data_IF_797261082353
#
_entry.id   IF_797261082353
#
_cell.length_a   1.000
_cell.length_b   1.000
_cell.length_c   1.000
_cell.angle_alpha   90.00
_cell.angle_beta   90.00
_cell.angle_gamma   90.00
#
_symmetry.space_group_name_H-M   'P 1'
#
loop_
_entity.id
_entity.type
_entity.pdbx_description
1 polymer ?
#
# COMPACT_ATOMS: atom_id res chain seq x y z
N UNK A 1 -24.74 1.41 -25.36
CA UNK A 1 -23.23 0.93 -24.63
C UNK A 1 -22.31 2.51 -24.89
N UNK A 2 -21.88 2.89 -23.96
CA UNK A 2 -21.02 4.17 -23.73
C UNK A 2 -19.63 3.62 -24.23
N UNK A 3 -19.07 4.23 -25.46
CA UNK A 3 -17.53 4.14 -25.72
C UNK A 3 -16.37 4.47 -24.52
N UNK A 4 -15.80 3.67 -23.63
CA UNK A 4 -14.80 4.15 -22.46
C UNK A 4 -13.67 4.47 -23.63
N UNK A 5 -13.04 5.85 -22.74
CA UNK A 5 -11.80 6.42 -23.34
C UNK A 5 -11.05 5.94 -22.84
N UNK A 6 -9.53 6.05 -24.27
CA UNK A 6 -8.21 5.73 -24.08
C UNK A 6 -8.19 5.65 -22.47
N UNK A 7 -7.76 6.83 -21.38
CA UNK A 7 -7.75 6.58 -20.06
C UNK A 7 -8.41 5.39 -19.63
N UNK A 8 -10.19 5.39 -19.84
CA UNK A 8 -10.30 4.23 -18.98
C UNK A 8 -9.58 3.08 -19.11
N UNK A 9 -9.38 2.79 -20.46
CA UNK A 9 -8.88 1.17 -21.33
C UNK A 9 -7.86 1.48 -20.57
N UNK A 10 -6.43 2.09 -20.71
CA UNK A 10 -5.16 2.26 -20.42
C UNK A 10 -5.84 1.51 -18.39
N UNK A 11 -6.47 2.38 -17.79
CA UNK A 11 -6.33 1.81 -16.34
C UNK A 11 -7.09 0.55 -16.09
N UNK A 12 -8.17 0.00 -16.94
CA UNK A 12 -8.60 -1.40 -16.87
C UNK A 12 -7.85 -2.23 -17.30
N UNK A 13 -6.50 -1.85 -18.19
CA UNK A 13 -5.90 -3.13 -18.28
C UNK A 13 -4.40 -2.80 -18.00
N UNK A 14 -4.59 -1.87 -16.80
CA UNK A 14 -3.20 -2.22 -15.92
C UNK A 14 -3.90 -2.81 -14.64
N UNK A 15 -5.30 -2.79 -14.09
CA UNK A 15 -6.05 -3.20 -12.88
C UNK A 15 -6.15 -4.69 -12.90
N UNK A 16 -6.40 -5.36 -14.25
CA UNK A 16 -6.31 -6.43 -15.04
C UNK A 16 -5.27 -7.18 -14.98
N UNK A 17 -3.72 -6.45 -15.38
CA UNK A 17 -2.96 -7.27 -15.19
C UNK A 17 -2.29 -7.04 -13.56
N UNK A 18 -2.90 -6.24 -12.77
CA UNK A 18 -2.01 -6.12 -11.34
C UNK A 18 -3.42 -7.62 -10.56
N UNK A 19 -4.31 -7.71 -11.01
CA UNK A 19 -5.38 -8.57 -10.51
C UNK A 19 -4.59 -10.27 -10.81
N UNK A 20 -3.94 -10.30 -12.25
CA UNK A 20 -3.80 -11.39 -12.61
C UNK A 20 -1.92 -11.91 -11.59
N UNK A 21 -1.65 -11.16 -11.49
CA UNK A 21 -0.38 -10.71 -11.00
C UNK A 21 -0.53 -11.16 -9.70
N UNK A 22 -1.33 -10.18 -8.80
CA UNK A 22 -1.74 -11.17 -7.55
C UNK A 22 -2.08 -12.32 -6.91
N UNK A 23 -3.22 -13.12 -7.97
CA UNK A 23 -3.87 -13.77 -8.02
C UNK A 23 -2.68 -14.76 -8.09
N UNK A 24 -1.41 -14.72 -8.97
CA UNK A 24 -0.42 -15.91 -8.90
C UNK A 24 0.26 -15.81 -7.58
N UNK A 25 0.22 -14.97 -7.42
CA UNK A 25 1.70 -14.26 -5.99
C UNK A 25 1.08 -14.75 -4.48
N UNK A 26 -0.68 -15.07 -4.61
CA UNK A 26 -1.28 -15.12 -3.43
C UNK A 26 -0.53 -15.81 -2.06
N UNK A 27 -0.28 -17.19 -2.74
CA UNK A 27 0.52 -17.79 -1.38
C UNK A 27 1.63 -17.10 -0.63
N UNK A 28 2.68 -16.60 -1.83
CA UNK A 28 3.58 -15.89 -1.02
C UNK A 28 3.24 -14.39 -0.49
N UNK A 29 2.23 -13.60 -0.57
CA UNK A 29 1.83 -12.93 0.07
C UNK A 29 1.29 -13.33 1.85
N UNK A 30 0.51 -13.97 1.53
CA UNK A 30 -0.31 -14.51 2.67
C UNK A 30 1.17 -15.46 3.79
N UNK A 31 1.88 -15.91 3.32
CA UNK A 31 2.92 -16.30 3.96
C UNK A 31 3.99 -15.26 4.50
N UNK A 32 4.07 -14.16 3.86
CA UNK A 32 4.94 -13.34 4.30
C UNK A 32 5.32 -12.81 6.00
N UNK A 33 6.16 -13.36 6.38
CA UNK A 33 6.84 -12.64 8.13
C UNK A 33 7.05 -11.00 8.17
N UNK A 34 7.12 -10.66 6.94
CA UNK A 34 7.50 -9.06 6.94
C UNK A 34 5.75 -8.69 7.33
N UNK A 35 5.47 -8.97 6.32
CA UNK A 35 3.46 -8.20 5.86
C UNK A 35 3.08 -8.63 7.24
N UNK A 36 3.18 -9.93 8.11
CA UNK A 36 2.33 -10.01 8.79
C UNK A 36 3.48 -9.24 10.29
N UNK A 37 4.53 -8.80 10.33
CA UNK A 37 4.50 -7.33 11.05
C UNK A 37 3.75 -6.73 11.08
N UNK A 38 2.92 -5.96 11.69
CA UNK A 38 2.17 -4.55 11.82
C UNK A 38 2.42 -3.62 12.97
N UNK A 39 3.64 -3.74 13.50
CA UNK A 39 4.12 -2.51 14.01
C UNK A 39 3.99 -1.18 13.68
N UNK A 40 3.97 -1.14 12.43
CA UNK A 40 3.52 0.22 11.26
C UNK A 40 2.22 0.39 11.32
N UNK A 41 1.10 -0.46 11.26
CA UNK A 41 -0.45 -0.05 11.50
C UNK A 41 -0.66 0.49 12.98
N UNK A 42 0.09 -0.15 14.12
CA UNK A 42 -0.03 0.49 15.29
C UNK A 42 0.41 1.65 15.64
N UNK A 43 1.88 1.95 15.06
CA UNK A 43 1.83 3.20 15.38
C UNK A 43 1.22 4.05 14.69
N UNK A 44 1.02 3.89 13.02
CA UNK A 44 -0.13 4.79 12.67
C UNK A 44 -1.37 4.91 12.96
N UNK A 45 -1.85 4.25 13.69
CA UNK A 45 -3.24 4.83 14.17
C UNK A 45 -2.98 4.40 15.96
N UNK A 46 -1.83 5.01 16.52
CA UNK A 46 -1.90 5.33 18.24
C UNK A 46 -2.85 6.37 18.18
N UNK A 47 -3.61 6.80 19.66
CA UNK A 47 -3.97 7.61 19.95
C UNK A 47 -5.64 7.29 19.33
N UNK A 48 -6.07 6.46 18.30
CA UNK A 48 -7.22 6.67 17.62
C UNK A 48 -7.94 6.34 18.82
N UNK A 49 -9.40 6.25 18.76
CA UNK A 49 -10.18 5.75 19.40
C UNK A 49 -11.52 4.93 18.54
N UNK A 50 -11.19 3.44 19.01
CA UNK A 50 -11.96 2.45 18.02
C UNK A 50 -13.63 3.15 18.42
N UNK A 51 -14.28 3.47 17.62
CA UNK A 51 -15.76 3.88 18.24
C UNK A 51 -16.38 2.64 18.55
N UNK A 52 -17.69 3.04 19.18
CA UNK A 52 -18.46 1.36 19.98
C UNK A 52 -18.55 0.62 18.68
N UNK A 53 -19.21 1.30 17.63
CA UNK A 53 -19.39 0.03 16.69
C UNK A 53 -18.35 0.76 15.17
N UNK A 54 -17.41 0.93 15.39
CA UNK A 54 -16.65 1.35 14.28
C UNK A 54 -16.51 0.70 13.24
N UNK A 55 -16.63 0.94 12.33
CA UNK A 55 -16.56 0.30 10.52
C UNK A 55 -15.20 0.56 10.01
N UNK A 56 -14.60 -0.04 9.49
CA UNK A 56 -13.02 0.17 8.72
C UNK A 56 -13.59 -0.70 7.34
N UNK A 57 -12.84 0.13 6.66
CA UNK A 57 -12.18 -0.67 5.33
C UNK A 57 -11.08 -0.53 4.69
N UNK A 58 -10.30 -2.07 4.63
CA UNK A 58 -8.71 -2.62 4.54
C UNK A 58 -8.88 -2.38 3.07
N UNK A 59 -8.15 -1.66 2.50
CA UNK A 59 -8.53 -1.97 0.59
C UNK A 59 -7.04 -2.41 0.58
N UNK A 60 -7.26 -3.35 -0.68
CA UNK A 60 -6.02 -4.05 -1.17
C UNK A 60 -5.28 -4.32 -0.16
N UNK A 61 -6.28 -5.23 0.78
CA UNK A 61 -5.97 -5.99 1.82
C UNK A 61 -4.46 -6.94 1.44
N UNK A 62 -4.94 -7.53 0.47
CA UNK A 62 -3.93 -8.58 0.35
C UNK A 62 -4.18 -9.92 1.03
N UNK A 63 -2.61 -10.58 1.73
CA UNK A 63 -3.14 -11.24 2.71
C UNK A 63 -3.55 -11.12 3.91
N UNK A 64 -4.49 -10.18 4.09
CA UNK A 64 -5.64 -9.73 5.17
C UNK A 64 -4.69 -9.66 6.25
N UNK A 65 -3.18 -9.36 6.93
CA UNK A 65 -2.76 -8.70 7.94
C UNK A 65 -3.17 -7.57 8.61
N UNK A 66 -3.32 -6.49 7.78
CA UNK A 66 -4.30 -5.33 8.32
C UNK A 66 -5.51 -5.57 8.84
N UNK A 67 -6.41 -6.41 7.78
CA UNK A 67 -7.29 -6.45 8.39
C UNK A 67 -7.36 -7.43 9.37
N UNK A 68 -6.92 -8.30 9.87
CA UNK A 68 -6.60 -9.16 10.93
C UNK A 68 -6.36 -8.65 12.58
N UNK A 69 -5.67 -7.40 11.88
CA UNK A 69 -4.91 -6.67 13.38
C UNK A 69 -6.01 -5.38 13.39
N UNK A 70 -6.99 -5.39 12.62
CA UNK A 70 -8.00 -4.25 13.03
C UNK A 70 -8.86 -5.08 13.47
N UNK A 71 -9.66 -6.03 13.33
CA UNK A 71 -10.39 -6.67 14.21
C UNK A 71 -10.32 -7.34 15.16
N UNK A 72 -8.69 -7.71 15.80
CA UNK A 72 -8.17 -7.90 16.86
C UNK A 72 -8.53 -6.62 18.00
N UNK A 73 -8.46 -5.23 17.10
CA UNK A 73 -8.90 -4.29 18.30
C UNK A 73 -9.96 -3.90 18.02
N UNK A 74 -11.60 -4.59 17.52
CA UNK A 74 -12.98 -4.34 17.88
C UNK A 74 -13.62 -3.60 16.75
N UNK A 75 -12.49 -3.50 15.47
CA UNK A 75 -13.02 -2.78 14.35
C UNK A 75 -13.79 -3.62 13.55
N UNK A 76 -15.43 -3.86 13.12
CA UNK A 76 -15.80 -4.26 11.95
C UNK A 76 -15.10 -3.93 10.44
N UNK A 77 -14.08 -4.97 10.18
CA UNK A 77 -13.95 -4.54 9.03
C UNK A 77 -14.51 -5.44 7.71
N UNK A 78 -14.45 -4.80 6.68
CA UNK A 78 -14.75 -5.15 5.44
C UNK A 78 -13.07 -4.93 4.77
N UNK A 79 -12.50 -5.91 4.35
CA UNK A 79 -11.55 -6.41 3.57
C UNK A 79 -12.07 -6.51 1.96
N UNK A 80 -11.28 -5.42 1.18
CA UNK A 80 -11.22 -5.40 -0.22
C UNK A 80 -9.95 -5.47 -0.80
N UNK A 81 -10.04 -6.20 -1.92
CA UNK A 81 -8.78 -6.35 -2.99
C UNK A 81 -9.32 -6.44 -4.45
N UNK A 82 -8.48 -6.55 -5.41
CA UNK A 82 -8.87 -6.62 -6.72
C UNK A 82 -8.44 -8.39 -7.11
N UNK A 83 -7.92 -9.18 -6.12
CA UNK A 83 -7.84 -10.25 -6.27
C UNK A 83 -8.39 -11.43 -5.68
N UNK A 84 -9.45 -12.10 -5.92
CA UNK A 84 -10.38 -13.07 -5.56
C UNK A 84 -9.23 -13.59 -4.69
N UNK A 85 -8.46 -14.25 -4.89
CA UNK A 85 -7.69 -15.38 -3.91
C UNK A 85 -7.27 -14.24 -3.03
N UNK A 86 -7.00 -13.14 -2.87
CA UNK A 86 -6.44 -12.83 -1.94
C UNK A 86 -7.27 -12.27 -0.45
N UNK A 87 -8.45 -12.11 -1.12
CA UNK A 87 -9.34 -12.17 -0.18
C UNK A 87 -10.19 -13.89 0.41
N UNK A 88 -9.62 -14.28 -0.34
CA UNK A 88 -9.69 -16.39 0.20
C UNK A 88 -8.58 -16.25 1.57
N UNK A 89 -7.71 -15.76 1.18
CA UNK A 89 -6.51 -15.96 2.30
C UNK A 89 -6.57 -15.00 3.24
N UNK A 90 -7.43 -13.76 2.71
CA UNK A 90 -7.48 -12.74 4.24
C UNK A 90 -8.93 -13.19 5.05
N UNK A 91 -9.83 -14.28 4.45
CA UNK A 91 -10.79 -14.38 5.00
C UNK A 91 -10.00 -15.55 6.10
N UNK A 92 -9.83 -16.68 5.42
CA UNK A 92 -8.66 -17.62 6.07
C UNK A 92 -7.99 -17.20 7.10
N UNK A 93 -7.34 -16.35 7.17
CA UNK A 93 -6.45 -15.70 8.00
C UNK A 93 -7.37 -15.27 9.28
N UNK A 94 -7.75 -14.72 9.00
CA UNK A 94 -9.05 -13.96 10.14
C UNK A 94 -9.54 -15.01 11.16
N UNK A 95 -10.51 -15.67 9.87
CA UNK A 95 -11.19 -17.30 10.33
C UNK A 95 -10.25 -18.07 11.85
N UNK A 96 -9.31 -18.25 10.99
CA UNK A 96 -7.69 -19.15 11.61
C UNK A 96 -7.59 -18.49 13.38
N UNK A 97 -7.80 -17.25 13.47
CA UNK A 97 -7.31 -16.48 14.12
C UNK A 97 -9.09 -16.21 15.43
N UNK A 98 -9.98 -16.73 15.15
CA UNK A 98 -11.31 -16.62 15.51
C UNK A 98 -11.63 -15.63 15.25
N UNK A 99 -11.98 -14.41 14.27
CA UNK A 99 -12.37 -13.31 13.53
C UNK A 99 -12.92 -13.74 12.58
N UNK A 100 -14.42 -12.99 12.21
CA UNK A 100 -14.89 -12.73 11.42
C UNK A 100 -15.02 -11.43 10.45
N UNK A 101 -14.67 -11.38 9.08
CA UNK A 101 -14.76 -10.05 8.48
C UNK A 101 -15.33 -9.91 6.83
N UNK A 102 -15.89 -9.28 6.51
CA UNK A 102 -15.83 -8.90 5.17
C UNK A 102 -15.51 -8.91 4.23
N UNK A 103 -15.81 -9.31 3.09
CA UNK A 103 -15.02 -9.16 1.70
C UNK A 103 -15.73 -8.90 0.54
N UNK A 104 -14.75 -8.13 -0.23
CA UNK A 104 -15.47 -7.27 -1.67
C UNK A 104 -14.16 -7.39 -2.57
N UNK A 105 -14.90 -7.98 -3.76
CA UNK A 105 -14.06 -7.62 -5.12
C UNK A 105 -14.24 -6.40 -5.70
N UNK A 106 -13.41 -5.25 -5.52
CA UNK A 106 -13.53 -4.10 -6.38
C UNK A 106 -12.23 -3.37 -6.22
N UNK A 107 -11.35 -2.63 -7.72
CA UNK A 107 -10.37 -1.92 -7.60
C UNK A 107 -10.43 -0.85 -6.96
N UNK A 108 -9.21 -0.51 -6.48
CA UNK A 108 -9.41 0.78 -5.45
C UNK A 108 -9.81 2.03 -5.53
N UNK A 109 -9.93 2.44 -7.42
CA UNK A 109 -10.17 3.48 -7.56
C UNK A 109 -11.64 3.52 -7.97
N UNK A 110 -12.48 2.64 -7.70
CA UNK A 110 -13.85 2.10 -7.89
C UNK A 110 -14.50 1.58 -6.70
N UNK A 111 -15.05 2.15 -5.60
CA UNK A 111 -15.30 1.26 -4.36
C UNK A 111 -17.08 1.24 -4.18
N UNK A 112 -17.26 -0.15 -3.95
CA UNK A 112 -18.94 0.02 -4.18
C UNK A 112 -19.35 -0.04 -2.64
N UNK A 113 -19.19 1.22 -2.16
CA UNK A 113 -20.11 1.62 -0.87
C UNK A 113 -20.13 3.20 -1.14
N UNK A 114 -21.77 3.27 -0.09
CA UNK A 114 -22.15 4.45 -0.09
C UNK A 114 -21.14 5.63 0.53
N UNK A 115 -21.36 6.51 0.67
CA UNK A 115 -20.99 7.79 0.98
C UNK A 115 -20.68 7.56 2.24
N UNK A 116 -19.87 7.94 3.40
CA UNK A 116 -19.87 8.14 4.65
C UNK A 116 -20.30 6.76 5.47
N UNK A 117 -19.67 5.55 4.63
CA UNK A 117 -19.71 4.17 5.09
C UNK A 117 -18.96 3.89 6.22
N UNK A 118 -17.79 4.22 6.45
CA UNK A 118 -16.88 3.97 7.12
C UNK A 118 -16.10 4.68 7.94
N UNK A 119 -15.85 4.57 9.27
CA UNK A 119 -14.48 5.28 10.21
C UNK A 119 -13.72 5.71 10.31
N UNK A 120 -13.07 4.24 9.30
CA UNK A 120 -11.51 4.24 9.12
C UNK A 120 -11.59 3.71 7.68
N UNK A 121 -10.72 3.94 6.88
CA UNK A 121 -10.29 3.37 5.58
C UNK A 121 -8.57 2.91 6.16
N UNK A 122 -7.89 2.00 5.43
CA UNK A 122 -6.50 1.80 5.36
C UNK A 122 -6.41 1.23 3.98
N UNK A 123 -5.13 1.15 3.77
CA UNK A 123 -4.08 0.80 2.80
C UNK A 123 -2.73 0.54 2.88
N UNK A 124 -2.13 -0.71 3.06
CA UNK A 124 -0.71 -1.06 3.49
C UNK A 124 -0.10 -1.64 2.57
N UNK A 125 1.40 -1.06 1.72
CA UNK A 125 1.83 -1.75 1.08
C UNK A 125 1.16 -2.11 -0.39
N UNK A 126 0.40 -1.06 -1.09
CA UNK A 126 -0.48 -1.53 -2.06
C UNK A 126 -0.55 -0.21 -2.77
N UNK A 127 -0.31 0.90 -2.64
CA UNK A 127 0.01 2.14 -3.48
C UNK A 127 0.28 2.08 -4.97
N UNK A 128 1.14 1.93 -4.59
CA UNK A 128 2.48 1.89 -5.46
C UNK A 128 2.11 1.00 -7.37
N UNK A 129 1.12 0.04 -6.74
CA UNK A 129 0.48 -0.68 -7.79
C UNK A 129 -0.57 -0.20 -8.67
N UNK A 130 -1.19 1.22 -7.83
CA UNK A 130 -2.38 1.66 -8.73
C UNK A 130 -2.47 2.53 -9.41
N UNK A 131 -3.49 2.45 -10.46
CA UNK A 131 -3.30 3.24 -11.59
C UNK A 131 -3.59 4.55 -11.94
N UNK A 132 -4.35 5.01 -10.82
CA UNK A 132 -4.54 6.52 -10.03
C UNK A 132 -4.78 6.89 -8.44
N UNK A 133 -3.68 7.03 -8.08
CA UNK A 133 -3.64 7.39 -6.69
C UNK A 133 -4.61 8.41 -6.48
N UNK A 134 -4.52 9.48 -7.30
CA UNK A 134 -5.58 10.74 -7.08
C UNK A 134 -7.05 10.25 -6.98
N UNK A 135 -7.55 9.30 -7.96
CA UNK A 135 -9.11 8.27 -7.71
C UNK A 135 -9.15 7.35 -6.57
N UNK A 136 -8.28 6.79 -6.02
CA UNK A 136 -8.34 5.85 -5.20
C UNK A 136 -8.41 7.16 -4.11
N UNK A 137 -7.83 8.34 -3.58
CA UNK A 137 -7.76 8.97 -2.39
C UNK A 137 -9.41 9.90 -2.55
N UNK A 138 -9.82 10.27 -3.72
CA UNK A 138 -11.11 10.51 -3.75
C UNK A 138 -11.82 9.76 -3.05
N UNK A 139 -11.73 8.39 -3.57
CA UNK A 139 -13.31 6.97 -3.31
C UNK A 139 -12.59 7.08 -1.61
N UNK A 140 -11.61 6.84 -1.38
CA UNK A 140 -10.96 7.07 0.26
C UNK A 140 -11.86 7.86 0.58
N UNK A 141 -11.58 9.03 0.35
CA UNK A 141 -12.68 10.56 1.14
C UNK A 141 -13.91 10.00 0.99
N UNK A 142 -14.64 9.88 -0.08
CA UNK A 142 -15.83 9.35 -0.19
C UNK A 142 -16.68 8.37 0.50
N UNK A 143 -15.76 7.23 0.80
CA UNK A 143 -16.65 6.05 1.72
C UNK A 143 -16.49 6.76 3.33
N UNK A 144 -15.48 7.36 3.56
CA UNK A 144 -15.09 7.96 5.24
C UNK A 144 -16.38 8.30 5.80
N UNK A 145 -17.18 8.52 6.46
CA UNK A 145 -17.63 9.19 7.48
C UNK A 145 -17.20 10.39 7.21
N UNK A 146 -18.17 11.62 7.86
CA UNK A 146 -17.42 13.10 8.20
C UNK A 146 -16.79 12.85 9.66
N UNK A 147 -15.59 13.40 9.74
CA UNK A 147 -14.66 13.19 10.98
C UNK A 147 -14.25 11.72 10.93
N UNK A 148 -13.72 10.59 10.25
CA UNK A 148 -13.37 9.64 9.62
C UNK A 148 -12.21 9.56 9.58
N UNK A 149 -10.75 8.65 9.98
CA UNK A 149 -9.96 8.82 9.11
C UNK A 149 -9.18 8.22 8.29
N UNK A 150 -8.30 8.48 7.50
CA UNK A 150 -7.64 7.60 6.65
C UNK A 150 -6.00 7.73 6.63
N UNK A 151 -5.51 6.16 6.78
CA UNK A 151 -4.31 5.39 7.23
C UNK A 151 -3.76 4.91 5.92
N UNK A 152 -2.69 5.78 5.47
CA UNK A 152 -2.22 5.01 4.19
C UNK A 152 -0.54 4.80 5.01
N UNK A 153 -0.29 3.59 4.53
CA UNK A 153 1.50 3.28 4.77
C UNK A 153 2.06 2.76 3.44
N UNK A 154 2.87 3.13 2.88
CA UNK A 154 3.83 2.91 1.65
C UNK A 154 5.17 3.01 1.36
N UNK A 155 5.74 2.61 0.58
CA UNK A 155 6.99 2.75 0.46
C UNK A 155 6.58 4.55 -0.21
N UNK A 156 7.70 5.25 -0.27
CA UNK A 156 8.09 6.65 -0.66
C UNK A 156 9.24 6.90 -1.19
N UNK A 157 9.02 8.41 -1.88
CA UNK A 157 10.68 8.78 -2.10
C UNK A 157 10.76 10.30 -1.40
N UNK A 158 12.07 10.81 -1.34
CA UNK A 158 12.17 12.40 -0.90
C UNK A 158 11.75 13.31 -1.54
N UNK A 159 11.29 14.03 -0.79
CA UNK A 159 10.72 15.19 -1.69
C UNK A 159 11.82 15.75 -2.49
N UNK A 160 12.08 16.30 -2.73
CA UNK A 160 13.26 17.01 -4.31
C UNK A 160 14.57 16.52 -4.13
N UNK A 161 14.30 14.72 -4.71
CA UNK A 161 15.58 13.96 -5.02
C UNK A 161 15.05 13.13 -6.19
N UNK A 162 15.26 13.91 -6.96
CA UNK A 162 14.93 12.91 -8.47
C UNK A 162 15.69 12.36 -8.76
N UNK A 163 17.63 12.58 -8.52
CA UNK A 163 18.36 11.34 -8.31
C UNK A 163 17.63 9.61 -7.74
N UNK A 164 17.32 9.85 -6.58
CA UNK A 164 17.53 9.10 -5.59
C UNK A 164 15.77 8.29 -6.34
N UNK A 165 14.47 9.15 -6.72
CA UNK A 165 13.59 8.80 -6.90
C UNK A 165 13.68 7.70 -8.37
N UNK A 166 14.16 8.72 -9.10
CA UNK A 166 14.27 7.62 -10.37
C UNK A 166 15.69 6.35 -10.42
N UNK A 167 15.66 6.11 -9.42
CA UNK A 167 16.89 4.70 -9.26
C UNK A 167 16.09 4.02 -8.50
N UNK A 168 15.21 4.24 -7.77
CA UNK A 168 14.00 3.73 -6.78
C UNK A 168 13.20 2.80 -7.65
N UNK A 169 12.58 4.10 -8.03
CA UNK A 169 11.35 3.49 -9.45
C UNK A 169 12.43 2.38 -10.59
N UNK A 170 13.26 2.64 -10.94
CA UNK A 170 13.35 1.77 -11.67
C UNK A 170 14.26 0.25 -11.10
N UNK A 171 14.97 0.13 -10.01
CA UNK A 171 14.89 -0.53 -9.30
C UNK A 171 13.73 -1.64 -9.35
N UNK A 172 13.10 -1.01 -8.57
CA UNK A 172 11.66 -1.37 -8.45
C UNK A 172 10.79 -1.91 -9.54
N UNK A 173 10.84 -1.19 -10.44
CA UNK A 173 10.31 -1.52 -11.66
C UNK A 173 11.08 -3.20 -12.34
N UNK A 174 12.23 -3.04 -12.14
CA UNK A 174 12.44 -4.50 -12.35
C UNK A 174 12.42 -5.81 -11.76
N UNK A 175 12.54 -5.41 -10.15
CA UNK A 175 11.85 -6.12 -9.59
C UNK A 175 10.58 -6.99 -9.49
N UNK A 176 9.67 -5.57 -9.51
CA UNK A 176 7.83 -6.40 -9.75
C UNK A 176 7.63 -5.42 -11.21
N UNK A 177 7.27 -5.91 -12.32
CA UNK A 177 6.91 -5.18 -13.31
C UNK A 177 5.75 -4.46 -13.28
N UNK A 178 4.28 -4.78 -12.00
CA UNK A 178 3.34 -4.14 -11.58
C UNK A 178 3.67 -3.08 -11.08
N UNK A 179 5.17 -2.68 -10.12
CA UNK A 179 5.43 -1.31 -9.84
C UNK A 179 5.18 -0.21 -10.61
N UNK A 180 4.37 0.50 -10.22
CA UNK A 180 3.94 1.73 -11.00
C UNK A 180 4.78 2.92 -10.32
N UNK A 181 4.12 3.80 -8.75
CA UNK A 181 5.20 5.07 -8.62
C UNK A 181 5.39 4.93 -7.14
N UNK A 182 6.19 4.88 -6.51
CA UNK A 182 6.00 5.44 -5.16
C UNK A 182 5.77 7.50 -4.96
N UNK A 183 4.99 7.73 -4.25
CA UNK A 183 4.73 9.17 -4.24
C UNK A 183 5.70 9.87 -3.02
N UNK A 184 5.90 11.42 -2.93
CA UNK A 184 6.48 11.79 -2.09
C UNK A 184 5.72 12.01 -0.73
N UNK A 185 6.07 12.44 0.04
CA UNK A 185 5.27 12.83 1.91
C UNK A 185 4.43 14.35 1.47
N UNK A 186 4.83 15.21 0.23
CA UNK A 186 4.29 16.17 -0.47
C UNK A 186 3.02 16.01 -1.13
N UNK A 187 3.53 15.49 -2.12
CA UNK A 187 2.92 14.86 -3.07
C UNK A 187 1.28 13.87 -2.72
N UNK A 188 1.20 13.20 -1.66
CA UNK A 188 0.41 12.77 -0.85
C UNK A 188 -0.55 13.46 0.29
N UNK A 189 -0.02 14.70 0.89
CA UNK A 189 -0.32 15.91 1.16
C UNK A 189 -1.34 16.84 0.29
N UNK A 190 -0.77 17.41 -0.97
CA UNK A 190 -1.44 18.05 -2.06
C UNK A 190 -2.44 16.74 -2.40
N UNK A 191 -2.91 15.55 -2.58
CA UNK A 191 -4.05 14.49 -2.89
C UNK A 191 -4.68 14.85 -1.58
N UNK A 192 -4.24 14.77 -0.44
CA UNK A 192 -5.23 14.32 0.74
C UNK A 192 -6.16 15.99 0.24
N UNK A 193 -5.80 17.12 0.97
CA UNK A 193 -6.02 18.24 0.94
C UNK A 193 -6.98 18.53 0.11
N UNK A 194 -6.78 17.81 -1.84
CA UNK A 194 -7.97 18.19 -2.95
C UNK A 194 -9.16 17.04 -2.69
N UNK A 195 -8.70 16.46 -1.99
CA UNK A 195 -9.47 15.38 -1.57
C UNK A 195 -10.72 15.99 -0.02
N UNK A 196 -10.35 16.58 0.61
CA UNK A 196 -10.75 17.44 2.08
C UNK A 196 -10.10 16.48 3.17
N UNK A 197 -9.26 15.84 2.79
CA UNK A 197 -8.56 15.14 3.89
C UNK A 197 -7.93 16.28 4.59
N UNK A 198 -7.82 16.53 6.22
CA UNK A 198 -6.94 17.45 6.89
C UNK A 198 -5.63 16.19 7.42
N UNK A 199 -4.48 16.15 6.74
CA UNK A 199 -3.22 15.66 7.39
C UNK A 199 -2.82 15.77 9.14
N UNK A 200 -3.29 14.68 9.36
CA UNK A 200 -3.23 14.43 10.69
C UNK A 200 -1.37 14.31 11.47
N UNK A 201 -1.14 13.32 10.64
CA UNK A 201 0.02 12.87 10.94
C UNK A 201 1.12 12.64 9.47
N UNK A 202 2.57 12.67 9.33
CA UNK A 202 2.99 12.02 8.36
C UNK A 202 4.05 11.68 8.76
N UNK A 203 4.43 10.27 8.90
CA UNK A 203 5.71 9.71 10.03
C UNK A 203 6.95 9.19 8.53
N UNK A 204 7.60 9.40 8.59
CA UNK A 204 8.83 8.87 7.93
C UNK A 204 9.57 8.01 8.41
N UNK A 205 9.63 6.70 7.77
CA UNK A 205 10.38 5.91 8.40
C UNK A 205 11.27 5.29 7.46
N UNK A 206 12.26 4.51 8.02
CA UNK A 206 12.93 3.73 7.16
C UNK A 206 12.82 2.08 7.53
N UNK A 207 12.60 1.16 5.77
CA UNK A 207 12.63 -0.16 6.32
C UNK A 207 13.81 -0.76 5.85
N UNK A 208 14.40 -1.45 6.50
CA UNK A 208 15.30 -2.44 6.16
C UNK A 208 15.22 -3.61 5.03
N UNK A 209 15.39 -3.35 4.28
CA UNK A 209 15.70 -4.84 3.33
C UNK A 209 16.08 -6.05 3.64
N UNK A 210 15.07 -7.26 3.66
CA UNK A 210 15.22 -8.45 5.04
C UNK A 210 16.50 -9.04 4.28
N UNK A 211 16.38 -9.51 2.91
CA UNK A 211 17.55 -9.91 2.39
C UNK A 211 16.84 -10.18 0.47
N UNK A 212 17.99 -10.36 0.11
CA UNK A 212 17.93 -10.14 -1.27
C UNK A 212 16.98 -11.76 -2.29
N UNK A 213 17.51 -12.74 -1.43
CA UNK A 213 16.17 -13.94 -1.59
C UNK A 213 14.90 -13.24 -1.71
N UNK A 214 14.57 -13.04 -0.90
CA UNK A 214 12.92 -12.82 0.08
C UNK A 214 12.50 -11.70 -1.21
N UNK A 215 13.51 -10.25 -1.23
CA UNK A 215 13.47 -9.22 -2.09
C UNK A 215 12.98 -10.03 -3.87
N UNK A 216 13.53 -10.64 -4.32
CA UNK A 216 13.69 -11.22 -5.41
C UNK A 216 12.42 -12.31 -5.32
N UNK A 217 12.02 -13.05 -4.51
CA UNK A 217 11.26 -13.68 -4.78
C UNK A 217 9.67 -13.82 -4.40
N UNK A 218 9.53 -12.72 -3.85
CA UNK A 218 8.20 -12.04 -3.30
C UNK A 218 7.33 -11.95 -4.53
N UNK A 219 8.23 -10.88 -5.45
CA UNK A 219 7.68 -10.35 -6.82
C UNK A 219 8.33 -11.20 -8.19
N UNK A 220 8.55 -12.15 -7.58
CA UNK A 220 8.80 -13.46 -8.89
C UNK A 220 9.63 -12.82 -10.04
N UNK A 221 10.71 -12.26 -9.57
CA UNK A 221 12.22 -11.34 -10.72
C UNK A 221 12.66 -11.99 -11.28
N UNK A 222 12.81 -11.96 -12.76
CA UNK A 222 13.45 -12.70 -13.47
C UNK A 222 14.89 -12.63 -12.97
N UNK A 223 15.49 -14.21 -13.71
CA UNK A 223 17.19 -13.49 -13.57
C UNK A 223 17.64 -12.49 -13.81
N UNK A 224 17.71 -12.38 -15.53
CA UNK A 224 17.78 -10.99 -15.99
C UNK A 224 17.30 -9.76 -15.36
N UNK A 225 16.42 -9.60 -14.71
CA UNK A 225 15.95 -8.58 -14.13
C UNK A 225 16.91 -8.35 -12.67
N UNK A 226 17.04 -9.75 -11.66
CA UNK A 226 17.88 -9.62 -10.55
C UNK A 226 19.28 -8.80 -10.66
N UNK A 227 19.96 -9.67 -12.19
CA UNK A 227 21.26 -9.56 -12.56
C UNK A 227 20.87 -7.80 -12.73
N UNK A 228 20.33 -6.92 -13.77
CA UNK A 228 19.76 -5.68 -13.57
C UNK A 228 19.88 -4.90 -12.05
N UNK A 229 18.96 -5.12 -11.00
CA UNK A 229 18.94 -4.84 -10.07
C UNK A 229 20.28 -4.73 -9.39
N UNK A 230 21.00 -5.74 -9.27
CA UNK A 230 22.38 -6.41 -8.20
C UNK A 230 23.50 -5.52 -9.21
N UNK A 231 23.27 -5.17 -10.57
CA UNK A 231 24.05 -4.12 -11.58
C UNK A 231 23.81 -2.31 -10.87
N UNK A 232 22.80 -1.84 -10.76
CA UNK A 232 22.34 -0.99 -10.49
C UNK A 232 22.76 -0.69 -9.12
N UNK A 233 22.40 -1.90 -7.84
CA UNK A 233 23.39 -1.33 -6.78
C UNK A 233 24.39 -0.75 -6.81
N UNK A 234 25.58 -2.32 -7.38
CA UNK A 234 26.56 -1.59 -7.52
C UNK A 234 27.18 -0.34 -7.73
N UNK A 235 26.29 -0.11 -8.86
CA UNK A 235 27.34 1.35 -9.34
C UNK A 235 26.53 2.89 -8.95
N UNK A 236 25.58 2.13 -8.31
CA UNK A 236 24.50 3.63 -7.22
C UNK A 236 25.44 4.76 -7.10
N UNK A 237 25.48 6.24 -7.21
CA UNK A 237 26.31 7.07 -6.93
C UNK A 237 26.44 7.08 -5.32
N UNK A 238 27.04 8.08 -4.53
CA UNK A 238 27.79 8.23 -3.38
C UNK A 238 25.83 8.84 -2.65
N UNK A 239 25.52 9.76 -3.56
CA UNK A 239 24.25 10.21 -3.29
C UNK A 239 23.31 9.24 -2.75
N UNK A 240 22.63 8.22 -3.84
CA UNK A 240 21.74 7.13 -3.57
C UNK A 240 21.72 6.01 -2.80
N UNK A 241 23.48 5.94 -2.81
CA UNK A 241 24.03 5.13 -1.21
C UNK A 241 23.69 5.72 0.11
N UNK A 242 24.64 7.07 0.05
CA UNK A 242 23.82 7.85 1.38
C UNK A 242 22.56 7.29 1.84
N UNK A 243 21.57 8.14 0.95
CA UNK A 243 19.74 8.51 0.84
C UNK A 243 19.24 7.06 1.07
N UNK A 244 19.69 5.71 0.92
CA UNK A 244 19.23 4.49 0.71
C UNK A 244 20.01 3.43 1.67
N UNK A 245 20.97 4.46 1.99
CA UNK A 245 21.97 3.23 3.35
C UNK A 245 22.19 2.13 2.57
N UNK A 246 22.77 2.31 1.53
CA UNK A 246 23.08 0.95 0.18
C UNK A 246 24.21 0.81 1.06
N UNK A 247 24.64 -1.08 1.72
CA UNK A 247 25.91 -1.19 1.81
C UNK A 247 25.70 -2.78 1.64
N UNK A 248 26.91 -3.17 3.04
CA UNK A 248 26.92 -4.20 3.29
C UNK A 248 27.24 -4.92 4.80
N UNK A 249 26.15 -5.84 4.48
CA UNK A 249 26.35 -6.20 6.54
C UNK A 249 26.65 -7.88 6.68
N UNK A 250 27.29 -8.52 7.11
CA UNK A 250 27.81 -9.81 7.30
C UNK A 250 28.08 -10.09 5.46
N UNK A 251 28.83 -9.40 4.85
CA UNK A 251 29.39 -9.50 3.49
C UNK A 251 27.94 -9.67 2.41
N UNK A 252 26.79 -9.79 2.84
CA UNK A 252 25.16 -9.41 2.14
C UNK A 252 25.26 -8.32 1.72
N UNK A 253 24.51 -7.24 0.62
CA UNK A 253 24.01 -6.10 0.13
C UNK A 253 22.91 -5.99 0.87
N UNK A 254 22.60 -4.78 1.42
CA UNK A 254 21.97 -4.36 1.90
C UNK A 254 20.93 -2.72 1.56
N UNK A 255 20.13 -2.82 1.52
CA UNK A 255 19.55 -1.37 1.23
C UNK A 255 18.54 -0.80 2.37
N UNK A 256 17.55 0.10 2.20
CA UNK A 256 16.54 0.50 3.23
C UNK A 256 15.73 1.46 2.47
N UNK A 257 14.78 1.23 2.50
CA UNK A 257 13.25 1.97 1.50
C UNK A 257 12.61 2.38 2.78
N UNK A 258 12.76 3.84 2.21
CA UNK A 258 11.93 4.89 2.75
C UNK A 258 10.43 4.60 2.55
N UNK A 259 9.97 4.65 4.12
CA UNK A 259 8.32 4.69 4.37
C UNK A 259 7.52 5.78 4.71
N UNK A 260 6.20 5.75 4.49
CA UNK A 260 5.48 7.04 4.98
C UNK A 260 4.03 6.12 5.71
N UNK A 261 3.84 6.37 6.77
CA UNK A 261 2.89 5.95 7.71
C UNK A 261 2.31 7.65 7.98
N UNK A 262 0.91 7.77 6.49
CA UNK A 262 0.50 8.78 6.65
C UNK A 262 -1.13 8.80 7.27
N UNK A 263 -1.19 9.88 7.99
CA UNK A 263 -2.47 9.71 8.67
C UNK A 263 -3.24 11.14 8.48
N UNK A 264 -4.33 11.11 7.82
CA UNK A 264 -5.54 12.54 7.49
C UNK A 264 -6.69 11.79 8.02
N UNK A 265 -7.41 12.77 8.29
CA UNK A 265 -9.29 12.96 8.61
C UNK A 265 -9.91 13.89 7.75
N UNK A 266 -11.06 12.91 7.49
CA UNK A 266 -12.06 13.41 6.36
C UNK A 266 -12.37 14.82 7.32
N UNK A 267 -12.77 16.19 7.12
CA UNK A 267 -13.25 17.10 7.92
C UNK A 267 -14.65 17.26 7.65
N UNK A 268 -15.00 18.18 8.29
CA UNK A 268 -16.90 18.07 8.08
C UNK A 268 -17.00 18.91 7.53
N UNK A 269 -18.29 18.52 7.02
CA UNK A 269 -18.81 19.78 5.30
C UNK A 269 -19.06 20.51 6.59
N UNK A 270 -18.16 21.82 6.62
CA UNK A 270 -18.81 23.14 6.82
C UNK A 270 -20.63 23.70 7.34
N UNK A 271 -21.01 23.51 8.18
CA UNK A 271 -22.45 24.37 8.52
C UNK A 271 -22.21 25.36 7.99
#
# INVERSE_FOLDING_TARGET
MERKTADQNALDLKQSASAAQFNRQSDRYGKSHILADTQDVEQGLRGLIVPASGTSLDVATGGGHTALWLARHGWKVTAGDIAPRMLENAQKLCAEAGFRIETRLFPAEEMPFADGSFDLVTVRVALHHFSSPQKFVQEAARVLRPGGHFLLIDGTVPDDDPETEEWLHRVERWRDPSHGRFLSPKAWQDLAEKAELKVVRADLQSRKQPDLKWYFDTAATSEENREKVLEAVAKASEHVRAALRIGKEDGKIVWWWPMLAFLARKTSAGR
#
